data_IF_648794942652
#
_entry.id   IF_648794942652
#
_cell.length_a   1.000
_cell.length_b   1.000
_cell.length_c   1.000
_cell.angle_alpha   90.00
_cell.angle_beta   90.00
_cell.angle_gamma   90.00
#
_symmetry.space_group_name_H-M   'P 1'
#
loop_
_entity.id
_entity.type
_entity.pdbx_description
1 polymer ?
#
# COMPACT_ATOMS: atom_id res chain seq x y z
N UNK A 1 10.32 -11.67 9.11
CA UNK A 1 9.52 -12.06 8.42
C UNK A 1 7.97 -11.86 8.23
N UNK A 2 7.50 -12.38 8.98
CA UNK A 2 5.96 -12.41 9.62
C UNK A 2 5.32 -10.88 10.08
N UNK A 3 5.81 -10.09 10.35
CA UNK A 3 5.14 -8.82 11.21
C UNK A 3 4.94 -8.01 9.32
N UNK A 4 5.61 -7.71 8.35
CA UNK A 4 5.50 -7.09 6.97
C UNK A 4 4.72 -7.49 6.31
N UNK A 5 4.14 -8.81 6.25
CA UNK A 5 2.88 -9.65 5.85
C UNK A 5 1.78 -9.29 6.61
N UNK A 6 1.82 -9.14 7.95
CA UNK A 6 0.54 -8.88 8.78
C UNK A 6 0.15 -7.22 8.62
N UNK A 7 0.74 -6.52 8.42
CA UNK A 7 0.95 -4.61 8.09
C UNK A 7 0.30 -4.83 6.82
N UNK A 8 0.94 -5.34 5.61
CA UNK A 8 0.35 -5.30 4.58
C UNK A 8 -0.95 -5.82 4.68
N UNK A 9 -1.48 -7.38 4.97
CA UNK A 9 -2.31 -7.98 5.26
C UNK A 9 -3.70 -7.12 6.30
N UNK A 10 -3.27 -6.60 6.79
CA UNK A 10 -4.25 -5.11 7.48
C UNK A 10 -4.72 -4.29 6.84
N UNK A 11 -4.10 -3.85 6.09
CA UNK A 11 -4.31 -2.66 5.32
C UNK A 11 -4.90 -2.88 4.10
N UNK A 12 -4.43 -3.83 3.42
CA UNK A 12 -4.69 -4.64 2.18
C UNK A 12 -5.26 -5.38 1.76
N UNK A 13 -5.46 -6.46 2.45
CA UNK A 13 -6.23 -7.73 2.01
C UNK A 13 -5.57 -8.54 0.97
N UNK A 14 -5.96 -9.08 0.71
CA UNK A 14 -6.11 -10.24 -0.50
C UNK A 14 -5.64 -8.79 -2.07
N UNK A 15 -6.13 -7.44 -2.12
CA UNK A 15 -6.31 -6.53 -3.05
C UNK A 15 -4.95 -6.73 -4.35
N UNK A 16 -4.23 -6.73 -3.14
CA UNK A 16 -2.63 -7.01 -3.92
C UNK A 16 -2.02 -7.93 -4.58
N UNK A 17 -2.81 -9.32 -3.97
CA UNK A 17 -2.43 -10.82 -4.94
C UNK A 17 -3.33 -10.42 -6.15
N UNK A 18 -4.37 -10.29 -6.05
CA UNK A 18 -5.30 -10.46 -7.47
C UNK A 18 -4.54 -9.29 -8.27
N UNK A 19 -4.18 -7.71 -7.86
CA UNK A 19 -3.95 -6.83 -8.70
C UNK A 19 -2.45 -7.29 -9.49
N UNK A 20 -1.49 -8.19 -8.92
CA UNK A 20 -0.37 -8.37 -9.38
C UNK A 20 -0.63 -9.86 -10.68
N UNK A 21 -1.67 -10.70 -10.24
CA UNK A 21 -1.91 -11.47 -10.79
C UNK A 21 -2.07 -10.95 -12.22
N UNK A 22 -2.57 -9.85 -13.08
CA UNK A 22 -2.59 -9.09 -14.53
C UNK A 22 -1.44 -8.99 -14.99
N UNK A 23 0.15 -8.99 -14.33
CA UNK A 23 1.13 -8.71 -14.83
C UNK A 23 1.60 -9.63 -16.09
N UNK A 24 2.53 -8.89 -16.80
CA UNK A 24 3.01 -9.94 -18.23
C UNK A 24 4.14 -10.98 -17.76
N UNK A 25 4.23 -11.77 -17.73
CA UNK A 25 5.34 -12.90 -18.03
C UNK A 25 5.72 -13.36 -16.50
N UNK A 26 4.33 -13.89 -16.04
CA UNK A 26 4.33 -14.45 -14.41
C UNK A 26 5.30 -13.22 -13.38
N UNK A 27 5.51 -11.89 -13.72
CA UNK A 27 6.19 -10.99 -13.12
C UNK A 27 5.41 -10.83 -11.52
N UNK A 28 4.34 -10.95 -11.40
CA UNK A 28 3.25 -10.90 -10.38
C UNK A 28 3.78 -10.97 -9.12
N UNK A 29 4.63 -12.23 -9.08
CA UNK A 29 4.97 -12.94 -7.87
C UNK A 29 6.51 -11.95 -7.39
N UNK A 30 7.12 -11.89 -8.17
CA UNK A 30 8.51 -11.21 -8.06
C UNK A 30 8.14 -9.50 -7.52
N UNK A 31 6.89 -8.64 -8.09
CA UNK A 31 6.73 -7.56 -7.91
C UNK A 31 6.17 -7.63 -6.72
N UNK A 32 5.00 -8.23 -5.86
CA UNK A 32 4.56 -8.23 -5.23
C UNK A 32 5.73 -8.33 -3.62
N UNK A 33 6.62 -9.46 -4.32
CA UNK A 33 7.32 -9.55 -2.96
C UNK A 33 8.11 -8.60 -3.06
N UNK A 34 8.64 -7.83 -4.11
CA UNK A 34 9.74 -6.62 -4.21
C UNK A 34 8.77 -5.44 -3.29
N UNK A 35 7.63 -5.21 -3.41
CA UNK A 35 6.39 -4.17 -3.34
C UNK A 35 6.49 -4.61 -1.56
N UNK A 36 6.24 -6.09 -1.40
CA UNK A 36 6.42 -5.91 0.37
C UNK A 36 7.65 -6.15 0.90
N UNK A 37 8.75 -6.21 0.45
CA UNK A 37 10.31 -6.13 0.77
C UNK A 37 10.32 -4.80 1.41
N UNK A 38 9.85 -3.99 0.31
CA UNK A 38 10.66 -2.62 0.03
C UNK A 38 9.68 -1.54 1.08
N UNK A 39 8.17 -1.40 0.75
CA UNK A 39 7.45 -0.75 1.13
C UNK A 39 6.63 -0.99 2.73
N UNK A 40 6.64 -1.99 2.75
CA UNK A 40 6.15 -2.47 4.31
C UNK A 40 7.14 -2.93 5.05
N UNK A 41 8.55 -3.25 4.19
CA UNK A 41 9.69 -3.94 5.17
C UNK A 41 10.57 -2.64 5.67
N UNK A 42 10.81 -1.37 4.77
CA UNK A 42 11.89 -0.37 5.03
C UNK A 42 10.53 0.91 5.15
N UNK A 43 10.23 1.37 4.14
CA UNK A 43 9.79 2.64 4.37
C UNK A 43 8.05 2.57 5.18
N UNK A 44 7.69 2.32 5.64
CA UNK A 44 6.50 1.95 6.24
C UNK A 44 6.81 2.11 7.78
N UNK A 45 7.87 1.37 8.24
CA UNK A 45 8.33 1.00 8.97
C UNK A 45 9.05 2.16 9.72
N UNK A 46 9.65 3.13 8.97
CA UNK A 46 10.49 4.38 9.88
C UNK A 46 8.68 5.34 10.43
N UNK A 47 9.86 5.43 11.43
CA UNK A 47 8.91 6.53 12.68
C UNK A 47 8.99 7.63 12.87
N UNK A 48 9.22 8.29 11.67
CA UNK A 48 9.48 9.88 11.12
C UNK A 48 8.24 10.29 11.15
N UNK A 49 7.19 10.04 10.87
CA UNK A 49 5.84 10.34 10.38
C UNK A 49 4.81 9.27 11.26
N UNK A 50 4.09 10.38 11.58
CA UNK A 50 2.77 9.80 12.08
C UNK A 50 2.26 8.65 11.13
N UNK A 51 1.38 7.27 11.11
CA UNK A 51 0.91 6.47 10.10
C UNK A 51 0.01 6.98 9.22
N UNK A 52 -0.98 7.75 10.15
CA UNK A 52 -2.23 8.42 9.71
C UNK A 52 -1.78 9.79 8.56
N UNK A 53 -1.00 10.50 9.12
CA UNK A 53 -0.41 11.42 8.17
C UNK A 53 0.55 11.02 6.96
N UNK A 54 1.03 10.13 7.36
CA UNK A 54 1.68 9.28 6.33
C UNK A 54 0.98 8.69 5.17
N UNK A 55 -0.18 8.30 5.41
CA UNK A 55 -1.56 7.57 4.32
C UNK A 55 -2.25 9.21 4.19
N UNK A 56 -2.37 10.26 4.48
CA UNK A 56 -3.32 11.59 4.03
C UNK A 56 -1.99 12.14 3.24
N UNK A 57 -0.76 12.09 3.14
CA UNK A 57 0.21 12.31 1.93
C UNK A 57 0.35 11.39 0.95
N UNK A 58 0.49 10.22 1.14
CA UNK A 58 0.40 9.36 0.29
C UNK A 58 -0.93 9.22 -0.75
N UNK A 59 -2.09 9.70 -0.57
CA UNK A 59 -3.52 9.97 -1.12
C UNK A 59 -3.37 11.35 -1.66
N UNK A 60 -2.78 12.58 -1.10
CA UNK A 60 -2.55 14.16 -2.04
C UNK A 60 -1.45 13.34 -2.91
N UNK A 61 -0.42 12.53 -3.26
CA UNK A 61 0.45 12.46 -4.24
C UNK A 61 -0.61 11.10 -4.86
N UNK A 62 -1.59 10.74 -4.97
CA UNK A 62 -2.39 9.64 -5.60
C UNK A 62 -3.14 11.01 -6.71
N UNK A 63 -3.46 11.73 -5.34
CA UNK A 63 -4.57 12.62 -6.55
C UNK A 63 -3.67 13.58 -7.31
N UNK A 64 -2.87 13.76 -7.23
CA UNK A 64 -1.67 14.66 -8.35
C UNK A 64 -1.37 13.85 -9.26
N UNK A 65 -1.32 12.61 -9.10
CA UNK A 65 -0.92 11.54 -10.28
C UNK A 65 -2.13 10.93 -10.88
N UNK A 66 -3.48 11.49 -10.51
CA UNK A 66 -4.44 10.98 -11.52
C UNK A 66 -5.02 9.32 -11.24
N UNK A 67 -4.05 9.12 -10.65
CA UNK A 67 -3.73 7.44 -10.52
C UNK A 67 -5.41 6.72 -9.91
N UNK A 68 -6.27 6.50 -10.13
CA UNK A 68 -8.16 6.49 -10.12
C UNK A 68 -7.92 5.11 -9.21
N UNK A 69 -7.71 4.10 -9.81
CA UNK A 69 -8.10 2.65 -8.83
C UNK A 69 -7.05 2.80 -7.59
N UNK A 70 -6.20 3.43 -7.65
CA UNK A 70 -5.63 3.16 -5.74
C UNK A 70 -6.04 4.36 -5.12
N UNK A 71 -7.03 5.89 -5.78
CA UNK A 71 -7.40 6.82 -5.11
C UNK A 71 -8.76 6.17 -4.28
N UNK A 72 -9.71 5.05 -4.58
CA UNK A 72 -10.60 4.77 -4.67
C UNK A 72 -10.14 4.33 -3.21
N UNK A 73 -8.87 3.08 -3.38
CA UNK A 73 -8.71 2.09 -2.62
C UNK A 73 -8.05 3.01 -1.17
N UNK A 74 -7.17 3.96 -1.60
CA UNK A 74 -6.10 4.86 -0.32
C UNK A 74 -7.29 6.19 0.40
N UNK A 75 -8.38 6.28 -0.48
CA UNK A 75 -9.39 6.81 0.41
C UNK A 75 -10.01 6.10 1.05
N UNK A 76 -10.32 4.83 1.50
CA UNK A 76 -10.78 4.06 2.72
C UNK A 76 -10.02 3.82 3.75
N UNK A 77 -8.84 3.55 3.17
CA UNK A 77 -7.58 3.52 4.33
C UNK A 77 -7.70 4.79 5.18
N UNK A 78 -7.45 6.01 4.61
CA UNK A 78 -7.20 7.05 5.53
C UNK A 78 -8.75 7.18 6.34
N UNK A 79 -9.60 6.73 5.71
CA UNK A 79 -10.81 6.79 6.70
C UNK A 79 -10.82 5.59 8.06
N UNK A 80 -10.10 4.30 8.08
CA UNK A 80 -9.75 3.65 8.39
C UNK A 80 -8.30 4.19 9.40
N UNK A 81 -8.14 4.87 8.98
CA UNK A 81 -6.41 5.28 10.24
C UNK A 81 -7.06 7.04 10.89
N UNK A 82 -8.42 7.55 10.58
CA UNK A 82 -8.80 8.55 11.41
C UNK A 82 -8.99 9.79 10.86
N UNK A 83 -7.88 9.91 9.34
CA UNK A 83 -8.38 10.90 8.31
C UNK A 83 -9.57 11.29 8.21
N UNK A 84 -9.97 12.43 8.33
CA UNK A 84 -11.85 12.99 8.03
C UNK A 84 -11.25 14.61 6.72
#
# INVERSE_FOLDING_TARGET
MRKRTKIKVSLYGNYNKELMSTLPGDMGKEVAQFFTKVYFGDFYTRKSLDPAIRKLISYCVLVSLGVKDQLVYHYYVNLKMGNN
#
